data_IF_076436459829
#
_entry.id   IF_076436459829
#
_cell.length_a   1.000
_cell.length_b   1.000
_cell.length_c   1.000
_cell.angle_alpha   90.00
_cell.angle_beta   90.00
_cell.angle_gamma   90.00
#
_symmetry.space_group_name_H-M   'P 1'
#
loop_
_entity.id
_entity.type
_entity.pdbx_description
1 polymer ?
#
# COMPACT_ATOMS: atom_id res chain seq x y z
N UNK A 1 2.08 -8.34 -9.53
CA UNK A 1 3.31 -7.02 -9.17
C UNK A 1 3.60 -8.01 -7.57
N UNK A 2 3.07 -7.10 -6.66
CA UNK A 2 2.64 -7.39 -5.34
C UNK A 2 2.97 -8.59 -4.80
N UNK A 3 3.62 -9.13 -3.88
CA UNK A 3 4.17 -10.71 -3.27
C UNK A 3 4.64 -11.07 -4.51
N UNK A 4 5.87 -10.45 -5.04
CA UNK A 4 6.48 -11.02 -6.11
C UNK A 4 5.45 -11.52 -7.50
N UNK A 5 4.52 -11.05 -7.97
CA UNK A 5 3.81 -11.38 -8.60
C UNK A 5 2.33 -12.71 -7.92
N UNK A 6 2.69 -13.24 -6.62
CA UNK A 6 1.65 -14.02 -6.23
C UNK A 6 0.53 -12.96 -5.40
N UNK A 7 0.45 -11.96 -5.29
CA UNK A 7 -0.45 -11.20 -4.52
C UNK A 7 -0.28 -11.33 -3.10
N UNK A 8 0.06 -11.33 -2.23
CA UNK A 8 0.47 -11.50 -0.95
C UNK A 8 -1.63 -10.02 -0.61
N UNK A 9 -2.63 -10.61 -0.77
CA UNK A 9 -4.05 -10.53 -0.33
C UNK A 9 -4.47 -9.95 0.77
N UNK A 10 -4.09 -10.22 1.93
CA UNK A 10 -4.43 -10.00 3.49
C UNK A 10 -3.44 -10.50 4.33
N UNK A 11 -3.86 -10.78 5.80
CA UNK A 11 -2.80 -11.06 6.26
C UNK A 11 -4.01 -11.99 7.78
N UNK A 12 -4.09 -13.27 7.92
CA UNK A 12 -4.79 -14.19 8.85
C UNK A 12 -4.19 -13.95 10.22
N UNK A 13 -3.48 -13.02 10.30
CA UNK A 13 -3.67 -12.43 12.19
C UNK A 13 -5.00 -12.08 12.58
N UNK A 14 -4.95 -11.96 14.01
CA UNK A 14 -6.16 -11.97 14.84
C UNK A 14 -6.23 -9.97 14.56
N UNK A 15 -7.25 -9.53 15.11
CA UNK A 15 -7.44 -7.77 14.46
C UNK A 15 -6.39 -7.15 15.62
N UNK A 16 -6.02 -7.44 16.75
CA UNK A 16 -5.19 -6.77 17.29
C UNK A 16 -3.73 -6.72 16.96
N UNK A 17 -3.60 -7.98 16.20
CA UNK A 17 -1.98 -8.08 15.77
C UNK A 17 -2.19 -7.36 14.61
N UNK A 18 -3.48 -6.84 13.75
CA UNK A 18 -3.30 -6.26 12.80
C UNK A 18 -3.48 -4.61 12.88
N UNK A 19 -3.96 -4.12 13.95
CA UNK A 19 -3.88 -3.09 14.09
C UNK A 19 -2.16 -2.35 15.21
N UNK A 20 -1.92 -3.76 15.78
CA UNK A 20 -0.56 -3.28 16.05
C UNK A 20 0.56 -3.26 14.74
N UNK A 21 0.21 -3.43 13.75
CA UNK A 21 0.75 -3.19 12.43
C UNK A 21 0.45 -2.43 11.61
N UNK A 22 -0.19 -1.46 11.91
CA UNK A 22 -0.56 -0.12 11.34
C UNK A 22 0.12 1.02 11.93
N UNK A 23 0.94 1.46 11.39
CA UNK A 23 1.86 2.75 11.81
C UNK A 23 1.44 3.56 12.39
N UNK A 24 0.16 4.06 11.77
CA UNK A 24 -0.52 5.74 11.96
C UNK A 24 -2.44 5.60 11.48
N UNK A 25 -2.71 6.24 12.52
CA UNK A 25 -4.19 6.59 12.56
C UNK A 25 -4.93 5.04 12.36
N UNK A 26 -4.80 4.12 13.53
CA UNK A 26 -5.52 2.77 13.29
C UNK A 26 -6.84 2.82 14.14
N UNK A 27 -6.83 3.72 14.76
CA UNK A 27 -8.38 4.43 15.40
C UNK A 27 -9.34 4.13 14.33
N UNK A 28 -8.98 5.46 13.08
CA UNK A 28 -9.72 5.49 11.75
C UNK A 28 -9.95 4.64 10.93
N UNK A 29 -9.58 3.05 10.98
CA UNK A 29 -9.93 2.51 10.35
C UNK A 29 -10.79 0.90 11.27
N UNK A 30 -11.26 1.56 12.79
CA UNK A 30 -11.93 0.46 13.36
C UNK A 30 -13.27 0.38 12.64
N UNK A 31 -13.82 1.46 11.98
CA UNK A 31 -15.20 0.82 11.49
C UNK A 31 -15.32 0.37 9.94
N UNK A 32 -14.24 0.47 9.49
CA UNK A 32 -14.16 -0.30 8.06
C UNK A 32 -13.55 -1.44 8.68
N UNK A 33 -12.90 -1.79 9.37
CA UNK A 33 -12.11 -3.16 9.58
C UNK A 33 -13.27 -3.66 10.17
N UNK A 34 -14.45 -3.71 11.78
CA UNK A 34 -14.62 -4.65 12.13
C UNK A 34 -16.02 -4.66 11.53
N UNK A 35 -15.96 -3.67 10.01
CA UNK A 35 -17.48 -3.41 9.56
C UNK A 35 -17.02 -4.97 8.03
N UNK A 36 -15.91 -5.00 8.07
CA UNK A 36 -15.22 -5.99 6.99
C UNK A 36 -13.72 -6.44 7.07
N UNK A 37 -13.71 -7.25 8.13
CA UNK A 37 -12.26 -7.66 8.00
C UNK A 37 -11.47 -8.41 7.64
N UNK A 38 -10.40 -9.32 7.97
CA UNK A 38 -9.48 -9.78 7.05
C UNK A 38 -10.27 -11.42 6.53
N UNK A 39 -10.56 -11.79 7.63
CA UNK A 39 -11.63 -13.21 7.28
C UNK A 39 -12.53 -13.00 6.46
N UNK A 40 -13.54 -11.85 6.24
CA UNK A 40 -14.38 -11.52 5.20
C UNK A 40 -13.32 -11.50 3.86
N UNK A 41 -12.70 -10.34 4.10
CA UNK A 41 -11.45 -10.41 2.38
C UNK A 41 -11.61 -11.76 2.12
N UNK A 42 -10.97 -12.46 2.95
CA UNK A 42 -10.70 -14.39 2.86
C UNK A 42 -11.79 -14.63 1.63
N UNK A 43 -12.71 -14.93 2.84
CA UNK A 43 -14.57 -15.73 2.47
C UNK A 43 -14.55 -14.99 0.94
N UNK A 44 -14.70 -13.56 0.77
CA UNK A 44 -14.67 -12.90 -0.86
C UNK A 44 -14.06 -13.91 -1.69
N UNK A 45 -12.79 -13.70 -1.76
CA UNK A 45 -11.84 -14.28 -2.72
C UNK A 45 -12.38 -16.20 -2.77
N UNK A 46 -12.32 -16.77 -2.06
CA UNK A 46 -12.76 -17.71 -1.72
C UNK A 46 -14.40 -18.44 -2.75
N UNK A 47 -15.49 -17.04 -2.29
CA UNK A 47 -16.55 -17.34 -2.85
C UNK A 47 -16.85 -16.66 -3.99
N UNK A 48 -15.71 -16.17 -4.58
CA UNK A 48 -15.49 -15.46 -6.12
C UNK A 48 -14.86 -16.49 -6.74
N UNK A 49 -14.27 -17.75 -6.34
CA UNK A 49 -13.41 -18.86 -7.15
C UNK A 49 -11.71 -18.44 -7.06
N UNK A 50 -11.59 -18.19 -6.26
CA UNK A 50 -10.01 -17.82 -5.91
C UNK A 50 -9.83 -18.24 -4.71
N UNK A 51 -9.41 -19.72 -4.37
CA UNK A 51 -8.82 -20.36 -3.66
C UNK A 51 -7.85 -19.77 -2.78
N UNK A 52 -7.57 -19.98 -1.53
CA UNK A 52 -6.25 -19.11 -0.82
C UNK A 52 -5.88 -19.95 0.29
N UNK A 53 -4.49 -19.68 0.31
CA UNK A 53 -3.38 -20.48 1.19
C UNK A 53 -2.80 -19.46 2.20
N UNK A 54 -2.52 -19.74 3.58
CA UNK A 54 -2.17 -19.34 4.43
C UNK A 54 -0.70 -19.36 4.47
N UNK A 55 0.13 -18.96 4.89
CA UNK A 55 1.92 -18.92 4.47
C UNK A 55 2.74 -18.66 5.91
N UNK A 56 3.64 -18.64 6.14
CA UNK A 56 4.48 -18.12 7.51
C UNK A 56 4.22 -16.64 7.44
N UNK A 57 3.94 -16.42 9.34
CA UNK A 57 3.70 -14.65 9.30
C UNK A 57 2.39 -14.90 9.04
N UNK A 58 1.29 -15.41 8.87
CA UNK A 58 -0.13 -15.71 8.63
C UNK A 58 -0.57 -15.15 6.74
N UNK A 59 0.47 -15.07 5.88
CA UNK A 59 0.28 -13.97 4.80
C UNK A 59 -0.28 -14.82 3.94
N UNK A 60 -1.38 -14.04 2.85
CA UNK A 60 -2.51 -15.13 2.70
C UNK A 60 -2.42 -14.84 0.90
N UNK A 61 -2.09 -15.86 0.18
CA UNK A 61 -1.87 -15.89 -0.89
C UNK A 61 -2.76 -16.94 -2.06
N UNK A 62 -2.93 -16.62 -3.34
CA UNK A 62 -3.93 -17.70 -4.05
C UNK A 62 -3.23 -18.92 -4.06
N UNK A 63 -3.63 -19.97 -3.97
CA UNK A 63 -3.45 -21.36 -4.09
C UNK A 63 -2.48 -21.70 -5.18
N UNK A 64 -2.87 -20.81 -6.27
CA UNK A 64 -1.48 -21.02 -7.48
C UNK A 64 -0.82 -20.11 -7.66
N UNK A 65 -0.41 -19.54 -6.95
CA UNK A 65 0.97 -18.38 -6.68
C UNK A 65 0.84 -17.45 -7.76
N UNK A 66 -0.21 -17.06 -8.08
CA UNK A 66 -0.70 -16.44 -9.48
C UNK A 66 -1.38 -14.66 -9.06
N UNK A 67 -1.00 -13.58 -8.97
CA UNK A 67 -1.38 -12.63 -8.84
C UNK A 67 -2.80 -12.04 -9.79
N UNK A 68 -2.71 -13.22 -11.29
CA UNK A 68 -3.62 -12.90 -11.59
C UNK A 68 -5.17 -13.56 -11.36
N UNK A 69 -5.18 -14.63 -10.63
CA UNK A 69 -6.13 -14.81 -10.00
C UNK A 69 -7.27 -13.95 -9.44
N UNK A 70 -6.44 -13.65 -8.50
CA UNK A 70 -6.88 -12.15 -7.56
C UNK A 70 -8.10 -11.29 -8.72
N UNK A 71 -7.50 -10.48 -9.40
CA UNK A 71 -7.23 -10.02 -10.78
C UNK A 71 -8.39 -10.55 -11.77
N UNK A 72 -8.83 -11.86 -12.20
CA UNK A 72 -9.94 -12.13 -12.30
C UNK A 72 -11.18 -12.70 -10.87
N UNK A 73 -10.69 -12.93 -10.32
CA UNK A 73 -11.96 -12.45 -9.22
C UNK A 73 -12.94 -11.63 -9.07
N UNK A 74 -11.83 -10.20 -8.70
CA UNK A 74 -12.37 -9.32 -8.72
C UNK A 74 -13.19 -8.78 -10.05
N UNK A 75 -12.68 -8.89 -11.00
CA UNK A 75 -12.97 -8.51 -12.64
C UNK A 75 -14.20 -9.32 -12.74
N UNK A 76 -14.79 -10.46 -12.33
CA UNK A 76 -16.00 -11.52 -12.44
C UNK A 76 -17.07 -10.66 -11.84
N UNK A 77 -16.49 -9.99 -10.59
CA UNK A 77 -17.47 -9.69 -9.53
C UNK A 77 -17.95 -8.24 -9.87
N UNK A 78 -17.49 -7.53 -10.55
CA UNK A 78 -17.62 -6.27 -11.36
C UNK A 78 -18.60 -6.15 -12.53
N UNK A 79 -18.22 -7.75 -13.28
CA UNK A 79 -19.00 -7.94 -14.36
C UNK A 79 -20.46 -8.41 -13.83
N UNK A 80 -20.27 -9.23 -13.24
CA UNK A 80 -21.70 -9.92 -12.33
C UNK A 80 -22.65 -9.15 -11.50
N UNK A 81 -21.70 -7.57 -11.50
CA UNK A 81 -22.29 -6.66 -10.64
C UNK A 81 -22.87 -5.78 -11.38
N UNK A 82 -22.86 -5.53 -12.54
CA UNK A 82 -23.51 -4.66 -14.18
C UNK A 82 -22.26 -3.49 -13.90
N UNK A 83 -21.20 -3.61 -13.28
CA UNK A 83 -20.40 -2.58 -12.97
C UNK A 83 -19.45 -2.28 -14.60
N UNK A 84 -20.16 -0.61 -15.14
CA UNK A 84 -19.05 -0.29 -16.44
C UNK A 84 -17.44 0.09 -15.95
N UNK A 85 -16.51 -0.61 -16.89
CA UNK A 85 -15.05 -0.01 -15.97
C UNK A 85 -14.66 0.52 -17.69
N UNK A 86 -14.14 1.50 -17.45
CA UNK A 86 -13.16 2.08 -18.81
C UNK A 86 -12.19 2.38 -18.18
N UNK A 87 -11.01 1.26 -19.32
CA UNK A 87 -9.64 1.79 -19.18
C UNK A 87 -9.44 2.55 -20.40
N UNK A 88 -7.84 3.54 -20.24
CA UNK A 88 -7.56 4.54 -21.17
C UNK A 88 -7.90 5.58 -20.65
N UNK A 89 -8.82 5.70 -19.10
CA UNK A 89 -9.77 6.94 -19.25
C UNK A 89 -9.65 7.26 -17.95
N UNK A 90 -8.59 8.67 -18.03
CA UNK A 90 -7.95 9.73 -17.24
C UNK A 90 -8.57 10.31 -16.67
N UNK A 91 -8.81 10.35 -15.35
CA UNK A 91 -9.74 11.73 -14.88
C UNK A 91 -8.47 12.57 -14.23
N UNK A 92 -9.07 13.95 -14.99
CA UNK A 92 -8.50 15.03 -14.93
C UNK A 92 -8.64 15.83 -14.00
N UNK A 93 -10.06 16.24 -13.61
CA UNK A 93 -10.28 16.89 -12.12
C UNK A 93 -11.26 16.65 -11.89
N UNK A 94 -11.96 17.25 -10.58
CA UNK A 94 -13.32 16.86 -9.78
C UNK A 94 -13.73 18.17 -10.70
N UNK A 95 -15.29 17.93 -10.53
CA UNK A 95 -16.58 18.85 -11.20
C UNK A 95 -17.29 19.28 -9.64
N UNK A 96 -17.10 20.42 -9.36
CA UNK A 96 -17.75 20.61 -8.30
C UNK A 96 -18.30 22.22 -8.38
N UNK A 97 -19.72 22.26 -7.83
CA UNK A 97 -20.45 23.65 -8.20
C UNK A 97 -19.82 23.93 -6.81
N UNK A 98 -19.33 25.88 -7.09
CA UNK A 98 -18.74 26.37 -6.01
C UNK A 98 -20.00 26.74 -5.15
N UNK A 99 -21.44 26.99 -5.37
CA UNK A 99 -22.40 27.54 -4.75
C UNK A 99 -23.12 26.59 -3.65
N UNK A 100 -23.07 25.22 -4.28
CA UNK A 100 -23.94 23.71 -3.30
C UNK A 100 -22.82 23.64 -2.88
N UNK A 101 -21.38 23.28 -2.88
CA UNK A 101 -20.05 22.20 -2.43
C UNK A 101 -20.36 20.83 -2.69
N UNK A 102 -21.31 20.56 -3.56
CA UNK A 102 -21.21 19.51 -4.00
C UNK A 102 -20.46 18.93 -5.45
N UNK A 103 -20.05 17.68 -5.16
CA UNK A 103 -19.62 17.64 -6.33
C UNK A 103 -20.66 16.67 -7.20
N UNK A 104 -20.14 17.39 -8.81
CA UNK A 104 -21.33 16.95 -10.10
C UNK A 104 -20.74 16.19 -10.85
N UNK A 105 -19.29 15.47 -11.24
CA UNK A 105 -18.55 15.19 -11.83
C UNK A 105 -17.48 14.59 -12.27
N UNK A 106 -16.86 14.45 -13.01
CA UNK A 106 -15.16 14.55 -13.69
C UNK A 106 -15.31 15.01 -14.71
N UNK A 107 -13.98 15.72 -14.80
CA UNK A 107 -13.88 16.11 -16.23
C UNK A 107 -12.32 15.41 -16.53
N UNK A 108 -12.80 14.29 -17.90
CA UNK A 108 -11.50 13.76 -18.07
C UNK A 108 -10.07 14.34 -18.96
N UNK A 109 -8.84 13.76 -18.69
CA UNK A 109 -8.03 14.97 -19.24
C UNK A 109 -7.84 15.04 -21.09
N UNK A 110 -8.78 13.90 -21.54
CA UNK A 110 -8.91 14.53 -23.33
C UNK A 110 -10.14 15.90 -22.96
N UNK A 111 -10.65 16.00 -21.66
CA UNK A 111 -11.73 17.32 -22.07
C UNK A 111 -13.35 16.76 -21.56
N UNK A 112 -13.32 15.57 -21.90
CA UNK A 112 -15.05 14.87 -21.55
C UNK A 112 -15.32 14.95 -20.40
N UNK A 113 -16.75 14.98 -19.81
CA UNK A 113 -16.83 15.32 -18.30
C UNK A 113 -17.97 13.82 -18.42
N UNK A 114 -18.01 13.09 -17.52
CA UNK A 114 -18.47 12.34 -17.07
C UNK A 114 -19.66 12.72 -15.44
N UNK A 115 -20.69 12.97 -15.96
CA UNK A 115 -21.34 13.35 -14.15
C UNK A 115 -21.63 12.10 -13.87
N UNK A 116 -21.50 12.46 -12.17
CA UNK A 116 -21.69 11.49 -11.08
C UNK A 116 -22.44 12.33 -9.65
N UNK A 117 -23.69 11.64 -9.02
CA UNK A 117 -23.55 12.35 -7.67
C UNK A 117 -22.98 12.26 -6.42
N UNK A 118 -21.81 11.11 -6.79
CA UNK A 118 -21.02 10.22 -5.81
C UNK A 118 -19.67 9.67 -6.24
N UNK A 119 -18.58 10.09 -6.03
CA UNK A 119 -17.29 9.95 -6.59
C UNK A 119 -16.62 9.15 -5.39
N UNK A 120 -15.84 7.77 -5.96
CA UNK A 120 -14.69 7.66 -4.76
C UNK A 120 -13.96 7.59 -4.94
N UNK A 121 -12.60 8.58 -4.95
CA UNK A 121 -11.15 8.26 -5.03
C UNK A 121 -10.42 7.28 -4.70
N UNK A 122 -10.18 6.30 -5.55
CA UNK A 122 -9.26 4.93 -5.25
C UNK A 122 -7.78 5.13 -6.37
N UNK A 123 -7.18 6.24 -6.25
CA UNK A 123 -6.15 6.24 -7.53
C UNK A 123 -4.51 6.05 -6.58
N UNK A 124 -5.15 4.97 -5.63
CA UNK A 124 -3.65 5.25 -4.89
C UNK A 124 -2.75 6.32 -4.46
N UNK A 125 -1.55 5.75 -4.08
CA UNK A 125 -0.39 6.76 -3.84
C UNK A 125 0.57 7.58 -4.85
N UNK A 126 1.79 7.43 -4.61
CA UNK A 126 2.91 8.35 -5.56
C UNK A 126 4.00 6.93 -5.46
N UNK A 127 3.69 5.79 -4.66
CA UNK A 127 4.96 4.52 -5.06
C UNK A 127 4.63 4.42 -6.22
N UNK A 128 5.58 3.48 -7.12
CA UNK A 128 5.77 3.06 -8.17
C UNK A 128 5.32 3.95 -9.44
N UNK A 129 5.09 5.06 -9.97
CA UNK A 129 4.86 5.92 -10.78
C UNK A 129 4.23 5.30 -12.23
N UNK A 130 5.21 4.18 -12.73
CA UNK A 130 4.75 3.26 -13.40
C UNK A 130 3.93 2.70 -13.55
N UNK A 131 3.17 2.08 -12.51
CA UNK A 131 1.68 1.57 -12.79
C UNK A 131 0.50 2.48 -12.05
N UNK A 132 0.74 3.68 -12.40
CA UNK A 132 -0.50 4.67 -12.82
C UNK A 132 -0.64 5.46 -11.18
N UNK A 133 -0.10 5.11 -10.00
CA UNK A 133 0.31 5.99 -9.01
C UNK A 133 0.81 6.85 -9.15
N UNK A 134 0.77 8.36 -9.95
CA UNK A 134 1.00 9.40 -9.83
C UNK A 134 0.34 10.58 -8.93
N UNK A 135 -0.36 10.19 -8.12
CA UNK A 135 -0.55 11.10 -6.91
C UNK A 135 -1.94 11.92 -7.24
N UNK A 136 -2.39 11.74 -8.35
CA UNK A 136 -4.30 12.45 -9.11
C UNK A 136 -4.83 12.51 -7.62
N UNK A 137 -4.92 11.19 -6.63
CA UNK A 137 -5.81 11.54 -5.56
C UNK A 137 -5.77 12.59 -4.72
N UNK A 138 -4.16 12.76 -4.49
CA UNK A 138 -3.99 14.44 -3.48
C UNK A 138 -3.98 15.63 -4.37
N UNK A 139 -4.21 15.77 -5.63
CA UNK A 139 -4.77 17.05 -6.13
C UNK A 139 -6.10 17.11 -6.14
N UNK A 140 -7.27 15.65 -6.13
CA UNK A 140 -8.75 15.91 -6.12
C UNK A 140 -9.27 16.12 -4.57
N UNK A 141 -8.27 15.80 -3.63
CA UNK A 141 -8.56 15.83 -2.66
C UNK A 141 -8.52 17.61 -2.45
N UNK A 142 -7.42 18.23 -2.42
CA UNK A 142 -7.21 19.47 -2.58
C UNK A 142 -8.48 20.26 -3.38
N UNK A 143 -8.80 20.02 -4.80
CA UNK A 143 -9.79 20.55 -5.02
C UNK A 143 -11.17 20.29 -4.30
N UNK A 144 -11.08 19.33 -3.76
CA UNK A 144 -12.48 19.70 -3.06
C UNK A 144 -12.28 20.03 -1.57
N UNK A 145 -11.25 20.85 -0.88
CA UNK A 145 -10.86 21.63 0.35
C UNK A 145 -10.75 21.10 0.78
N UNK A 146 -9.55 19.63 0.83
CA UNK A 146 -9.34 19.14 1.81
C UNK A 146 -7.75 19.27 2.16
N UNK A 147 -7.09 18.91 3.17
CA UNK A 147 -5.26 18.93 3.77
C UNK A 147 -4.92 17.74 2.83
N UNK A 148 -3.56 17.77 2.26
CA UNK A 148 -3.43 16.49 2.09
C UNK A 148 -1.46 16.60 3.24
N UNK A 149 -1.00 15.66 3.86
CA UNK A 149 -0.54 15.75 4.65
C UNK A 149 1.02 15.69 4.33
N UNK A 150 2.12 14.94 4.97
CA UNK A 150 3.55 15.35 4.32
C UNK A 150 4.05 13.91 3.72
N UNK A 151 3.73 14.16 2.76
CA UNK A 151 4.08 12.32 1.62
C UNK A 151 5.48 12.15 1.97
N UNK A 152 5.79 10.78 2.31
CA UNK A 152 7.44 9.75 2.65
C UNK A 152 6.99 8.39 2.12
N UNK A 153 7.99 8.62 1.88
CA UNK A 153 8.29 6.69 1.26
C UNK A 153 8.52 6.13 2.47
N UNK A 154 7.38 4.65 2.40
CA UNK A 154 7.53 3.81 3.55
C UNK A 154 7.79 2.13 2.71
N UNK A 155 8.30 1.23 2.89
CA UNK A 155 8.21 0.02 2.94
C UNK A 155 9.58 0.21 1.96
N UNK A 156 10.56 0.97 2.02
CA UNK A 156 11.64 1.84 1.12
C UNK A 156 12.60 0.63 1.91
N UNK A 157 13.88 0.46 0.63
CA UNK A 157 15.26 0.19 1.51
C UNK A 157 15.85 1.37 1.89
N UNK A 158 17.15 1.15 2.57
CA UNK A 158 17.81 2.20 2.94
C UNK A 158 19.30 3.03 2.19
N UNK A 159 19.79 3.63 1.93
CA UNK A 159 20.81 3.99 1.92
C UNK A 159 21.98 4.50 3.09
N UNK A 160 22.66 3.68 2.78
CA UNK A 160 23.89 4.06 3.98
C UNK A 160 25.14 4.42 3.37
N UNK A 161 25.80 5.20 4.45
CA UNK A 161 26.85 5.82 3.81
C UNK A 161 28.33 4.94 3.56
N UNK A 162 28.26 4.19 4.29
CA UNK A 162 29.53 2.81 4.02
C UNK A 162 29.47 2.13 2.53
N UNK A 163 31.00 2.74 2.52
CA UNK A 163 31.21 1.95 0.58
C UNK A 163 31.14 -0.08 1.21
N UNK A 164 31.37 -0.27 2.16
CA UNK A 164 31.53 -1.61 2.14
C UNK A 164 30.22 -2.15 1.89
N UNK A 165 29.41 -1.65 1.95
CA UNK A 165 28.18 -2.27 1.75
C UNK A 165 27.98 -2.46 0.34
N UNK A 166 28.64 -2.19 -0.63
CA UNK A 166 28.64 -2.89 -2.02
C UNK A 166 29.08 -3.75 -2.14
N UNK A 167 30.00 -3.86 -1.44
CA UNK A 167 31.33 -5.12 -1.52
C UNK A 167 30.51 -6.43 -1.13
N UNK A 168 29.74 -6.35 -0.36
CA UNK A 168 28.63 -7.35 0.15
C UNK A 168 27.20 -7.68 -0.87
N UNK A 169 26.99 -6.87 -1.64
CA UNK A 169 25.64 -6.68 -2.85
C UNK A 169 25.12 -8.35 -3.22
N UNK A 170 23.99 -8.61 -2.67
CA UNK A 170 23.58 -9.99 -3.36
C UNK A 170 23.12 -11.00 -1.59
N UNK A 171 24.34 -10.26 -1.06
CA UNK A 171 24.29 -11.37 0.24
C UNK A 171 22.92 -10.74 1.03
N UNK A 172 22.30 -12.57 1.11
CA UNK A 172 21.23 -12.31 2.29
C UNK A 172 21.59 -12.62 3.24
N UNK A 173 21.29 -12.26 4.04
CA UNK A 173 21.27 -12.67 5.92
C UNK A 173 19.71 -13.23 6.38
N UNK A 174 19.65 -14.08 6.98
CA UNK A 174 18.81 -14.76 7.81
C UNK A 174 18.76 -15.20 9.26
N UNK A 175 18.05 -14.96 10.03
CA UNK A 175 17.99 -15.32 11.23
C UNK A 175 18.96 -13.94 11.70
N UNK A 176 18.33 -12.91 11.37
CA UNK A 176 19.45 -11.58 11.99
C UNK A 176 18.47 -11.04 13.09
N UNK A 177 18.72 -10.61 13.82
CA UNK A 177 18.21 -9.18 14.12
C UNK A 177 18.98 -7.48 13.32
N UNK A 178 18.00 -6.85 13.20
CA UNK A 178 18.27 -5.44 12.79
C UNK A 178 18.07 -4.67 13.88
N UNK A 179 18.99 -3.27 13.98
CA UNK A 179 18.06 -2.45 15.11
C UNK A 179 18.60 -1.26 14.22
N UNK A 180 17.30 0.20 14.51
CA UNK A 180 17.62 1.24 14.14
C UNK A 180 17.34 2.22 15.12
N UNK A 181 18.45 3.23 15.18
CA UNK A 181 18.66 4.18 16.47
C UNK A 181 19.04 5.27 15.68
N UNK A 182 17.85 5.99 16.85
CA UNK A 182 18.36 7.76 15.72
C UNK A 182 18.68 8.62 17.08
N UNK A 183 19.49 9.37 17.22
CA UNK A 183 20.01 10.32 18.58
C UNK A 183 20.18 9.63 19.69
N UNK A 184 20.53 8.38 19.29
CA UNK A 184 20.89 7.22 20.55
C UNK A 184 19.88 6.34 21.18
N UNK A 185 18.65 7.01 20.58
CA UNK A 185 17.82 6.44 20.81
C UNK A 185 16.86 4.86 19.65
N UNK A 186 17.02 3.37 20.39
CA UNK A 186 16.47 2.65 19.68
C UNK A 186 14.84 3.29 18.79
N UNK A 187 14.88 2.99 17.93
CA UNK A 187 13.45 3.11 16.89
C UNK A 187 12.67 2.42 16.50
N UNK A 188 13.36 1.24 16.21
CA UNK A 188 12.62 -0.03 16.14
C UNK A 188 13.81 -1.06 16.24
N UNK A 189 13.80 -2.51 16.14
CA UNK A 189 14.49 -3.55 16.11
C UNK A 189 13.19 -5.02 16.05
N UNK A 190 13.97 -5.79 15.23
CA UNK A 190 13.27 -6.97 14.60
C UNK A 190 14.19 -7.94 14.05
N UNK A 191 13.61 -8.86 14.25
CA UNK A 191 14.26 -10.46 13.86
C UNK A 191 13.57 -11.00 12.56
N UNK A 192 14.53 -10.91 11.74
CA UNK A 192 14.36 -11.54 9.90
C UNK A 192 15.59 -11.64 9.18
N UNK A 193 15.20 -11.30 7.81
CA UNK A 193 16.10 -11.35 6.68
C UNK A 193 15.97 -9.91 6.31
N UNK A 194 17.48 -9.43 6.03
CA UNK A 194 17.97 -8.67 5.62
C UNK A 194 18.84 -8.85 4.26
N UNK A 195 18.93 -7.83 2.99
CA UNK A 195 19.97 -7.79 2.10
C UNK A 195 20.70 -6.44 1.86
N UNK A 196 21.80 -6.94 1.60
CA UNK A 196 22.78 -5.95 1.00
C UNK A 196 22.06 -6.16 -0.33
N UNK A 197 22.87 -4.46 -0.74
CA UNK A 197 22.39 -4.06 -2.31
C UNK A 197 23.92 -3.17 -2.54
N UNK A 198 23.84 -2.77 -3.27
CA UNK A 198 24.56 -1.56 -4.33
C UNK A 198 24.97 -0.55 -3.71
N UNK A 199 23.35 0.01 -2.69
CA UNK A 199 23.92 0.87 -2.37
C UNK A 199 23.12 1.54 -0.97
N UNK A 200 23.10 0.09 0.18
CA UNK A 200 22.51 0.06 1.24
C UNK A 200 22.07 -1.48 1.43
N UNK A 201 20.79 -1.06 2.36
CA UNK A 201 20.32 -2.22 3.05
C UNK A 201 18.84 -2.53 2.39
N UNK A 202 18.44 -3.73 2.63
CA UNK A 202 16.84 -4.04 2.32
C UNK A 202 16.63 -5.22 3.02
N UNK A 203 15.42 -5.76 2.41
CA UNK A 203 14.55 -7.59 2.61
C UNK A 203 13.80 -6.42 3.71
N UNK A 204 13.16 -7.79 4.63
CA UNK A 204 11.46 -7.36 4.64
C UNK A 204 12.26 -6.80 6.41
N UNK A 205 13.34 -6.53 6.91
CA UNK A 205 13.24 -6.26 8.14
C UNK A 205 13.73 -4.64 7.64
N UNK A 206 14.32 -4.44 6.77
CA UNK A 206 14.86 -3.03 6.61
C UNK A 206 13.64 -2.08 5.62
N UNK A 207 12.94 -2.77 5.12
CA UNK A 207 11.67 -2.79 4.69
C UNK A 207 10.82 -1.82 5.52
N UNK A 208 10.37 -2.84 6.88
CA UNK A 208 9.66 -2.52 7.87
C UNK A 208 10.78 -0.98 8.62
N UNK A 209 11.42 -0.90 8.96
CA UNK A 209 12.18 -0.59 9.69
C UNK A 209 12.05 1.18 8.94
N UNK A 210 12.28 0.93 7.68
CA UNK A 210 12.11 2.29 7.15
C UNK A 210 10.34 2.69 7.00
N UNK A 211 9.45 2.15 7.69
CA UNK A 211 8.21 2.96 7.89
C UNK A 211 7.92 3.66 9.24
N UNK A 212 8.89 2.33 10.26
CA UNK A 212 8.95 3.16 11.56
C UNK A 212 10.03 4.71 11.22
N UNK A 213 11.22 4.76 10.92
CA UNK A 213 12.28 5.88 10.75
C UNK A 213 11.08 6.73 9.94
N UNK A 214 10.69 6.71 9.12
CA UNK A 214 9.62 7.65 8.84
C UNK A 214 8.71 8.56 9.58
N UNK A 215 7.89 7.86 10.67
CA UNK A 215 6.97 8.09 11.20
C UNK A 215 7.35 9.14 12.49
N UNK A 216 8.74 8.31 13.18
CA UNK A 216 9.30 8.80 14.58
C UNK A 216 10.48 9.46 14.40
N UNK A 217 11.20 10.08 13.53
CA UNK A 217 12.23 10.12 12.91
C UNK A 217 12.92 10.98 11.67
N UNK A 218 11.74 11.24 10.85
CA UNK A 218 12.20 11.66 9.15
C UNK A 218 12.89 12.64 8.58
N UNK A 219 14.13 12.87 8.28
CA UNK A 219 15.52 13.88 8.11
C UNK A 219 16.17 13.44 9.01
N UNK A 220 16.30 12.87 10.39
CA UNK A 220 17.01 12.79 10.75
C UNK A 220 18.36 11.35 10.36
N UNK A 221 19.50 11.53 10.34
CA UNK A 221 20.28 10.38 10.29
C UNK A 221 19.81 9.15 11.34
N UNK A 222 20.19 8.39 11.09
CA UNK A 222 19.73 7.06 11.49
C UNK A 222 21.25 6.28 11.73
N UNK A 223 21.17 5.47 12.45
CA UNK A 223 22.53 4.45 12.21
C UNK A 223 21.56 2.86 12.23
#
# INVERSE_FOLDING_TARGET
ITGKGRCNVTNACDTEDLFANVMEHSKFLYSAIYGYDNQAVMRFFEEAGCPLKIERGQRVFPESDHSSDILRALDRQLHQSGVKVRLHTEAGRLLIDENEKTVTGVQLKNGDKLNADKIIVATGGISYVLTGSTGDGYQFAKEAGHTVTKLSPALVPFVVQEEWCKQLQGLSLRNVEARIEVDGREIYSDFGEMLFTHYGVSGPLMLSGSSHYVHKAAGKQAK
#
